data_IF_057970679767
#
_entry.id   IF_057970679767
#
_cell.length_a   1.000
_cell.length_b   1.000
_cell.length_c   1.000
_cell.angle_alpha   90.00
_cell.angle_beta   90.00
_cell.angle_gamma   90.00
#
_symmetry.space_group_name_H-M   'P 1'
#
loop_
_entity.id
_entity.type
_entity.pdbx_description
1 polymer ?
#
# COMPACT_ATOMS: atom_id res chain seq x y z
N UNK A 1 -2.67 -17.73 7.95
CA UNK A 1 -2.06 -16.62 8.70
C UNK A 1 -0.39 -16.62 7.87
N UNK A 2 -0.05 -16.53 6.71
CA UNK A 2 1.29 -16.48 5.73
C UNK A 2 1.05 -14.77 5.31
N UNK A 3 0.00 -13.89 5.66
CA UNK A 3 -0.29 -12.61 5.20
C UNK A 3 1.37 -11.44 5.11
N UNK A 4 1.56 -11.51 6.73
CA UNK A 4 2.31 -10.56 6.72
C UNK A 4 3.87 -11.24 6.58
N UNK A 5 4.32 -12.11 6.08
CA UNK A 5 5.09 -12.69 5.26
C UNK A 5 5.20 -12.14 3.64
N UNK A 6 4.09 -12.01 3.20
CA UNK A 6 3.69 -11.27 2.23
C UNK A 6 3.85 -10.16 1.72
N UNK A 7 3.74 -9.32 3.14
CA UNK A 7 3.55 -7.89 3.00
C UNK A 7 4.89 -7.62 3.11
N UNK A 8 5.76 -8.43 3.84
CA UNK A 8 7.33 -7.80 4.34
C UNK A 8 7.92 -8.08 2.42
N UNK A 9 7.62 -9.29 2.18
CA UNK A 9 8.38 -9.74 0.93
C UNK A 9 7.84 -8.36 -0.02
N UNK A 10 6.39 -8.31 0.04
CA UNK A 10 6.22 -6.77 -1.11
C UNK A 10 6.84 -5.11 -0.67
N UNK A 11 6.69 -5.11 0.49
CA UNK A 11 7.47 -4.07 1.16
C UNK A 11 9.15 -4.07 0.39
N UNK A 12 9.57 -4.99 0.76
CA UNK A 12 11.34 -5.71 0.06
C UNK A 12 11.51 -5.01 -1.17
N UNK A 13 10.06 -5.54 -1.99
CA UNK A 13 10.23 -5.81 -3.31
C UNK A 13 10.01 -4.04 -3.73
N UNK A 14 9.25 -3.22 -3.85
CA UNK A 14 9.48 -1.95 -3.22
C UNK A 14 10.67 -1.17 -3.23
N UNK A 15 11.28 -1.61 -1.85
CA UNK A 15 12.63 -1.09 -1.87
C UNK A 15 13.35 -1.13 -2.80
N UNK A 16 13.35 -2.50 -3.34
CA UNK A 16 14.24 -2.87 -4.77
C UNK A 16 14.01 -2.01 -5.35
N UNK A 17 13.02 -2.10 -6.12
CA UNK A 17 12.57 -1.35 -7.25
C UNK A 17 12.68 0.10 -7.31
N UNK A 18 12.81 1.08 -6.03
CA UNK A 18 13.35 2.25 -5.61
C UNK A 18 14.72 2.30 -6.12
N UNK A 19 15.55 1.51 -5.20
CA UNK A 19 17.03 1.71 -5.51
C UNK A 19 16.99 1.19 -6.83
N UNK A 20 16.19 0.40 -7.74
CA UNK A 20 16.76 0.22 -9.40
C UNK A 20 16.18 1.60 -10.23
N UNK A 21 15.02 2.07 -9.41
CA UNK A 21 14.87 3.17 -10.12
C UNK A 21 15.44 4.83 -10.38
N UNK A 22 16.03 4.49 -8.77
CA UNK A 22 17.61 5.98 -8.71
C UNK A 22 18.58 5.37 -9.46
N UNK A 23 18.86 4.39 -9.30
CA UNK A 23 20.38 4.04 -10.05
C UNK A 23 19.94 4.56 -11.63
N UNK A 24 18.90 4.20 -12.20
CA UNK A 24 18.50 4.27 -13.48
C UNK A 24 18.11 5.67 -14.03
N UNK A 25 17.54 6.18 -12.99
CA UNK A 25 17.94 7.97 -13.20
C UNK A 25 18.62 8.84 -13.42
N UNK A 26 19.61 8.02 -12.34
CA UNK A 26 21.12 8.83 -12.22
C UNK A 26 21.76 9.06 -13.55
N UNK A 27 21.30 7.87 -14.50
CA UNK A 27 21.82 8.19 -15.97
C UNK A 27 21.19 8.94 -17.09
N UNK A 28 19.92 9.69 -16.58
CA UNK A 28 19.07 10.61 -17.07
C UNK A 28 19.94 11.40 -18.15
N UNK A 29 21.05 12.31 -17.44
CA UNK A 29 22.12 12.93 -18.21
C UNK A 29 22.61 12.56 -19.30
N UNK A 30 23.37 11.56 -18.97
CA UNK A 30 24.18 10.78 -19.96
C UNK A 30 23.11 10.44 -21.32
N UNK A 31 21.51 10.01 -21.27
CA UNK A 31 20.74 10.62 -22.53
C UNK A 31 20.71 12.00 -22.95
N UNK A 32 20.67 12.61 -22.01
CA UNK A 32 20.77 14.61 -22.85
C UNK A 32 22.07 14.33 -23.46
N UNK A 33 22.96 14.41 -22.91
CA UNK A 33 23.63 14.08 -23.48
C UNK A 33 25.14 14.05 -24.80
N UNK A 34 24.01 12.63 -25.06
CA UNK A 34 23.99 11.85 -25.79
C UNK A 34 23.04 12.32 -27.04
N UNK A 35 21.77 13.04 -26.69
CA UNK A 35 20.91 14.07 -27.51
C UNK A 35 21.79 14.86 -28.24
N UNK A 36 22.55 15.81 -27.50
CA UNK A 36 23.06 16.87 -27.45
C UNK A 36 24.03 16.79 -28.63
N UNK A 37 25.18 15.64 -28.24
CA UNK A 37 26.20 15.47 -29.11
C UNK A 37 25.91 15.21 -30.69
N UNK A 38 24.50 14.48 -31.08
CA UNK A 38 24.03 13.97 -31.89
C UNK A 38 23.60 15.02 -32.94
N UNK A 39 22.71 15.87 -32.04
CA UNK A 39 22.30 17.39 -32.57
C UNK A 39 23.60 18.18 -33.23
N UNK A 40 24.98 18.13 -32.40
CA UNK A 40 26.07 19.25 -32.52
C UNK A 40 26.45 18.14 -33.98
N UNK A 41 27.02 16.44 -33.90
CA UNK A 41 26.90 16.20 -35.19
C UNK A 41 26.20 16.20 -36.67
N UNK A 42 25.32 16.22 -36.63
CA UNK A 42 23.65 17.02 -37.21
C UNK A 42 23.81 18.13 -38.18
N UNK A 43 24.55 19.38 -36.78
CA UNK A 43 24.40 20.13 -37.43
C UNK A 43 25.56 20.81 -38.46
N UNK A 44 26.80 19.74 -37.76
CA UNK A 44 28.43 20.33 -38.68
C UNK A 44 27.97 19.34 -39.73
N UNK A 45 26.81 18.99 -40.10
CA UNK A 45 26.94 17.68 -41.54
C UNK A 45 27.94 16.87 -41.69
N UNK A 46 27.73 16.48 -40.48
CA UNK A 46 28.68 15.02 -40.54
C UNK A 46 28.43 14.01 -41.59
N UNK A 47 29.44 13.19 -42.65
CA UNK A 47 28.90 12.08 -43.50
C UNK A 47 28.15 11.05 -43.21
N UNK A 48 27.62 10.84 -42.27
CA UNK A 48 26.68 10.01 -41.82
C UNK A 48 25.28 10.42 -40.81
N UNK A 49 25.37 11.89 -40.85
CA UNK A 49 24.38 12.01 -39.83
C UNK A 49 22.84 11.61 -39.76
N UNK A 50 22.54 10.76 -41.05
CA UNK A 50 21.42 10.24 -40.65
C UNK A 50 21.23 8.99 -39.81
N UNK A 51 22.43 8.14 -40.46
CA UNK A 51 23.07 7.10 -39.35
C UNK A 51 22.59 7.07 -37.64
N UNK A 52 23.48 8.58 -37.85
CA UNK A 52 23.44 8.64 -36.15
C UNK A 52 21.89 9.11 -35.45
N UNK A 53 21.26 9.89 -36.19
CA UNK A 53 19.95 10.16 -36.04
C UNK A 53 18.84 9.26 -35.89
N UNK A 54 19.49 8.05 -36.49
CA UNK A 54 18.29 6.63 -36.47
C UNK A 54 18.74 6.00 -35.26
N UNK A 55 20.07 6.22 -34.85
CA UNK A 55 20.52 5.51 -34.34
C UNK A 55 20.03 6.10 -32.28
N UNK A 56 20.53 7.57 -32.62
CA UNK A 56 20.17 8.33 -31.64
C UNK A 56 18.15 8.10 -31.17
N UNK A 57 17.47 7.75 -31.90
CA UNK A 57 16.27 7.65 -31.79
C UNK A 57 15.87 6.09 -31.26
N UNK A 58 16.82 5.46 -32.07
CA UNK A 58 16.74 3.95 -30.95
C UNK A 58 16.86 4.01 -29.88
N UNK A 59 18.25 4.46 -29.34
CA UNK A 59 18.39 4.30 -27.97
C UNK A 59 17.13 5.02 -27.50
N UNK A 60 17.32 6.63 -27.78
CA UNK A 60 16.21 7.05 -27.11
C UNK A 60 14.84 6.79 -26.52
N UNK A 61 14.28 5.55 -27.72
CA UNK A 61 12.85 4.63 -27.55
C UNK A 61 12.94 4.02 -26.50
N UNK A 62 13.68 3.17 -26.69
CA UNK A 62 14.45 1.88 -25.24
C UNK A 62 14.62 2.33 -23.86
N UNK A 63 14.85 4.28 -24.16
CA UNK A 63 14.93 4.54 -22.90
C UNK A 63 14.19 4.90 -22.20
N UNK A 64 12.90 5.53 -23.24
CA UNK A 64 11.84 5.93 -22.83
C UNK A 64 11.27 4.44 -22.45
N UNK A 65 11.37 3.67 -23.02
CA UNK A 65 10.36 2.04 -23.03
C UNK A 65 10.86 1.70 -21.03
N UNK A 66 11.94 1.81 -21.13
CA UNK A 66 13.00 1.18 -19.85
C UNK A 66 11.73 1.90 -18.95
N UNK A 67 11.79 3.46 -18.54
CA UNK A 67 11.06 4.31 -17.67
C UNK A 67 9.71 3.82 -17.92
N UNK A 68 9.20 4.00 -18.64
CA UNK A 68 7.58 3.33 -18.62
C UNK A 68 7.29 2.07 -18.16
N UNK A 69 8.24 0.97 -18.44
CA UNK A 69 8.44 -0.48 -17.48
C UNK A 69 8.68 0.06 -16.18
N UNK A 70 9.55 0.69 -15.48
CA UNK A 70 9.60 0.92 -14.16
C UNK A 70 8.56 1.75 -13.34
N UNK A 71 7.75 2.44 -14.41
CA UNK A 71 6.52 2.94 -13.60
C UNK A 71 5.72 2.35 -13.41
N UNK A 72 4.96 1.21 -14.63
CA UNK A 72 4.35 -0.14 -14.42
C UNK A 72 4.54 -0.42 -13.51
N UNK A 73 5.38 -1.78 -13.03
CA UNK A 73 6.14 -2.22 -12.08
C UNK A 73 5.61 -1.44 -10.67
N UNK A 74 6.27 -0.17 -10.41
CA UNK A 74 6.24 0.40 -9.48
C UNK A 74 4.50 0.81 -8.58
N UNK A 75 3.87 0.83 -10.41
CA UNK A 75 2.54 0.93 -9.63
C UNK A 75 1.71 -0.15 -9.45
N UNK A 76 1.72 -1.66 -9.56
CA UNK A 76 1.94 -2.47 -9.33
C UNK A 76 1.97 -2.89 -7.77
N UNK A 77 3.62 -2.78 -7.43
CA UNK A 77 4.10 -3.55 -6.60
C UNK A 77 3.57 -2.45 -5.41
N UNK A 78 3.19 -1.00 -5.98
CA UNK A 78 2.19 0.12 -4.84
C UNK A 78 0.78 -0.86 -4.60
N UNK A 79 0.15 -0.91 -5.68
CA UNK A 79 -1.23 -1.64 -6.05
C UNK A 79 -1.04 -2.96 -4.57
N UNK A 80 -0.38 -3.76 -5.27
CA UNK A 80 -0.08 -5.26 -3.86
C UNK A 80 -0.27 -4.87 -2.37
N UNK A 81 1.01 -3.90 -2.76
CA UNK A 81 1.72 -2.90 -1.03
C UNK A 81 0.06 -2.86 -0.26
N UNK A 82 -1.08 -2.12 -0.61
CA UNK A 82 -1.66 -1.01 -0.71
C UNK A 82 -3.19 -2.52 0.40
N UNK A 83 -2.81 -3.49 -0.74
CA UNK A 83 -4.02 -4.47 -0.72
C UNK A 83 -3.43 -5.20 0.53
N UNK A 84 -2.02 -5.47 1.05
CA UNK A 84 -1.82 -6.30 1.63
C UNK A 84 -1.45 -5.65 3.29
N UNK A 85 -1.53 -4.24 2.88
CA UNK A 85 -1.67 -3.41 3.98
C UNK A 85 -3.14 -3.44 4.86
N UNK A 86 -4.22 -3.58 3.93
CA UNK A 86 -5.18 -3.76 3.96
C UNK A 86 -5.98 -4.96 4.89
N UNK A 87 -5.35 -5.87 4.24
CA UNK A 87 -5.66 -6.83 4.74
C UNK A 87 -4.90 -7.67 5.90
N UNK A 88 -4.23 -6.89 6.47
CA UNK A 88 -3.50 -6.85 7.45
C UNK A 88 -4.04 -6.21 8.55
N UNK A 89 -4.51 -5.04 7.83
CA UNK A 89 -5.17 -4.15 9.17
C UNK A 89 -6.73 -4.51 10.25
N UNK A 90 -7.40 -5.37 8.69
CA UNK A 90 -8.60 -5.97 8.89
C UNK A 90 -8.65 -7.18 9.83
N UNK A 91 -7.35 -7.82 9.65
CA UNK A 91 -7.11 -8.99 10.50
C UNK A 91 -6.48 -8.46 11.63
N UNK A 92 -5.69 -7.98 11.96
CA UNK A 92 -5.46 -6.92 13.42
C UNK A 92 -6.77 -6.64 14.02
N UNK A 93 -7.24 -5.57 13.37
CA UNK A 93 -8.87 -5.12 13.98
C UNK A 93 -9.98 -6.46 14.40
N UNK A 94 -10.38 -7.33 13.65
CA UNK A 94 -10.69 -8.23 13.77
C UNK A 94 -10.36 -9.18 15.55
N UNK A 95 -8.88 -9.11 15.43
CA UNK A 95 -8.28 -9.92 16.67
C UNK A 95 -8.11 -9.32 18.07
N UNK A 96 -8.25 -7.74 18.05
CA UNK A 96 -8.38 -6.78 18.72
C UNK A 96 -9.94 -6.67 19.46
N UNK A 97 -11.13 -6.60 18.24
CA UNK A 97 -12.85 -6.88 18.55
C UNK A 97 -12.51 -8.66 19.63
N UNK A 98 -12.07 -9.11 18.76
CA UNK A 98 -11.96 -10.45 19.49
C UNK A 98 -11.77 -10.46 20.99
N UNK A 99 -10.52 -10.12 21.54
CA UNK A 99 -10.08 -9.54 22.29
C UNK A 99 -10.86 -8.76 23.42
N UNK A 100 -11.43 -7.74 22.69
CA UNK A 100 -12.67 -6.95 23.49
C UNK A 100 -13.87 -7.41 24.21
N UNK A 101 -14.44 -8.45 22.98
CA UNK A 101 -15.73 -9.17 23.48
C UNK A 101 -15.89 -9.42 24.92
N UNK A 102 -14.97 -10.59 25.24
CA UNK A 102 -15.07 -10.80 26.90
C UNK A 102 -14.96 -9.88 27.63
N UNK A 103 -14.52 -8.51 27.84
CA UNK A 103 -14.29 -7.32 28.79
C UNK A 103 -16.35 -6.84 28.15
N UNK A 104 -16.34 -6.66 27.20
CA UNK A 104 -17.84 -5.79 27.11
C UNK A 104 -18.65 -6.67 27.19
N UNK A 105 -18.87 -8.31 27.41
CA UNK A 105 -20.15 -9.25 27.58
C UNK A 105 -20.10 -9.21 29.70
N UNK A 106 -18.93 -8.55 30.11
CA UNK A 106 -18.65 -9.14 31.53
C UNK A 106 -20.14 -8.57 32.45
N UNK A 107 -20.86 -9.15 33.41
CA UNK A 107 -21.91 -8.61 33.81
C UNK A 107 -22.20 -8.37 35.32
N UNK A 108 -20.71 -8.65 35.45
CA UNK A 108 -20.65 -7.96 37.29
C UNK A 108 -20.82 -6.85 37.64
N UNK A 109 -21.78 -6.49 38.82
CA UNK A 109 -22.23 -5.46 39.21
C UNK A 109 -21.61 -5.17 40.53
N UNK A 110 -20.55 -5.70 41.01
CA UNK A 110 -19.78 -6.11 41.70
C UNK A 110 -20.81 -6.17 43.05
N UNK A 111 -19.96 -6.17 44.25
CA UNK A 111 -20.69 -6.65 46.08
C UNK A 111 -20.71 -5.06 46.71
N UNK A 112 -19.58 -4.15 46.35
CA UNK A 112 -19.42 -3.27 47.15
C UNK A 112 -19.32 -1.93 46.77
N UNK A 113 -19.25 -0.73 47.24
CA UNK A 113 -19.30 0.90 46.59
C UNK A 113 -18.07 0.97 45.42
N UNK A 114 -17.03 0.55 46.53
CA UNK A 114 -15.36 0.01 46.06
C UNK A 114 -15.71 -0.44 44.79
N UNK A 115 -15.78 -1.59 45.16
CA UNK A 115 -16.41 -2.40 43.89
C UNK A 115 -16.34 -1.87 42.92
N UNK A 116 -17.62 -1.11 43.08
CA UNK A 116 -18.53 -0.50 41.93
C UNK A 116 -17.63 0.40 40.79
N UNK A 117 -17.01 1.19 41.97
CA UNK A 117 -16.56 2.53 41.33
C UNK A 117 -15.04 1.85 40.35
N UNK A 118 -14.45 1.06 40.68
CA UNK A 118 -13.38 -0.18 39.56
C UNK A 118 -13.71 -0.62 38.73
N UNK A 119 -15.22 -0.90 38.72
CA UNK A 119 -15.87 -1.58 37.82
C UNK A 119 -15.93 -0.34 36.87
N UNK A 120 -16.63 0.70 37.31
CA UNK A 120 -17.52 1.82 36.24
C UNK A 120 -15.80 2.39 35.31
N UNK A 121 -15.05 2.80 35.96
CA UNK A 121 -13.37 3.30 35.88
C UNK A 121 -13.10 1.66 33.92
N UNK A 122 -13.42 0.82 35.10
CA UNK A 122 -12.57 -0.51 33.33
C UNK A 122 -14.01 -0.47 32.19
N UNK A 123 -15.28 -0.14 33.02
CA UNK A 123 -16.54 0.06 31.55
C UNK A 123 -15.90 1.36 30.89
N UNK A 124 -15.58 2.45 31.17
CA UNK A 124 -15.26 3.62 30.83
C UNK A 124 -14.12 3.27 29.33
N UNK A 125 -12.71 2.53 30.12
CA UNK A 125 -11.92 2.25 29.59
C UNK A 125 -11.72 1.52 28.04
N UNK A 126 -12.83 0.41 28.42
CA UNK A 126 -13.91 -0.42 27.43
C UNK A 126 -14.26 0.50 26.26
N UNK A 127 -15.29 1.28 26.59
CA UNK A 127 -15.73 2.20 25.89
C UNK A 127 -14.98 3.08 25.11
N UNK A 128 -13.95 3.42 25.18
CA UNK A 128 -13.37 4.68 24.74
C UNK A 128 -12.75 3.15 24.00
N UNK A 129 -11.88 2.37 24.08
CA UNK A 129 -11.50 1.56 23.30
C UNK A 129 -12.93 1.03 22.17
N UNK A 130 -13.59 0.33 22.12
CA UNK A 130 -14.33 -0.20 21.65
C UNK A 130 -15.06 1.46 20.33
N UNK A 131 -14.78 2.60 20.69
CA UNK A 131 -14.89 3.94 20.36
C UNK A 131 -14.15 3.88 19.02
N UNK A 132 -13.08 3.56 19.81
CA UNK A 132 -11.71 3.93 18.72
C UNK A 132 -11.10 2.84 17.35
N UNK A 133 -11.79 1.44 18.19
CA UNK A 133 -12.10 0.59 17.32
C UNK A 133 -13.24 0.95 15.63
N UNK A 134 -14.13 1.42 16.61
CA UNK A 134 -15.00 1.69 15.34
C UNK A 134 -14.90 3.10 14.51
N UNK A 135 -13.72 3.71 14.80
CA UNK A 135 -13.26 5.01 14.11
C UNK A 135 -11.86 4.20 13.20
N UNK A 136 -11.40 3.79 13.59
CA UNK A 136 -10.43 2.50 12.59
C UNK A 136 -11.27 1.87 11.46
N UNK A 137 -12.24 0.86 11.83
CA UNK A 137 -13.20 0.11 10.81
C UNK A 137 -13.70 1.21 10.05
N UNK A 138 -14.39 2.09 10.45
CA UNK A 138 -14.30 3.11 9.43
C UNK A 138 -13.56 3.48 8.46
N UNK A 139 -12.35 3.70 9.12
CA UNK A 139 -11.04 4.25 8.09
C UNK A 139 -10.65 3.34 7.49
N UNK A 140 -10.86 2.04 7.51
CA UNK A 140 -9.86 0.67 6.91
C UNK A 140 -11.10 0.28 5.82
N UNK A 141 -12.79 0.40 6.08
CA UNK A 141 -13.89 0.44 5.19
C UNK A 141 -13.33 1.06 4.08
N UNK A 142 -13.33 2.85 4.79
CA UNK A 142 -13.36 3.63 3.16
C UNK A 142 -12.27 3.23 2.64
N UNK A 143 -11.42 2.70 2.91
CA UNK A 143 -10.13 3.09 1.73
C UNK A 143 -9.80 1.22 1.35
N UNK A 144 -10.66 0.62 1.94
CA UNK A 144 -11.08 -1.04 1.21
C UNK A 144 -11.82 -0.80 0.08
N UNK A 145 -12.91 0.46 0.74
CA UNK A 145 -14.36 0.49 -0.97
C UNK A 145 -13.36 1.22 -1.66
N UNK A 146 -12.44 1.89 -1.54
CA UNK A 146 -11.83 2.39 -2.90
C UNK A 146 -11.04 1.35 -3.17
N UNK A 147 -10.19 0.76 -3.16
CA UNK A 147 -9.72 -0.25 -3.60
C UNK A 147 -10.45 -1.31 -4.58
N UNK A 148 -11.59 -1.33 -3.93
CA UNK A 148 -12.84 -2.63 -4.52
C UNK A 148 -13.03 -2.08 -5.53
N UNK A 149 -13.70 -0.65 -5.28
CA UNK A 149 -13.84 -0.04 -7.02
C UNK A 149 -12.97 0.48 -8.06
N UNK A 150 -12.05 0.21 -7.73
CA UNK A 150 -10.70 0.43 -8.56
C UNK A 150 -10.92 -1.49 -9.44
N UNK A 151 -11.52 -2.42 -8.38
CA UNK A 151 -11.47 -3.59 -9.28
C UNK A 151 -10.17 -4.11 -9.11
N UNK A 152 -9.25 -3.73 -7.86
CA UNK A 152 -8.21 -4.47 -7.66
C UNK A 152 -8.19 -6.10 -7.61
N UNK A 153 -6.92 -6.09 -7.34
CA UNK A 153 -6.53 -7.90 -7.43
C UNK A 153 -7.18 -8.52 -5.88
N UNK A 154 -7.24 -9.55 -5.93
CA UNK A 154 -8.27 -10.13 -4.74
C UNK A 154 -9.26 -9.34 -3.98
N UNK A 155 -10.32 -8.53 -4.73
CA UNK A 155 -10.82 -7.53 -3.80
C UNK A 155 -12.14 -8.33 -3.36
N UNK A 156 -11.99 -9.22 -3.69
CA UNK A 156 -13.45 -10.62 -3.24
C UNK A 156 -13.06 -10.86 -2.12
N UNK A 157 -12.00 -10.93 -2.08
CA UNK A 157 -11.55 -11.66 -0.67
C UNK A 157 -11.49 -10.75 0.47
N UNK A 158 -11.13 -9.42 0.06
CA UNK A 158 -11.07 -8.03 0.69
C UNK A 158 -12.05 -7.44 1.34
N UNK A 159 -13.48 -8.07 0.39
CA UNK A 159 -14.91 -7.36 0.52
C UNK A 159 -15.50 -8.25 1.47
N UNK A 160 -15.14 -9.76 1.31
CA UNK A 160 -15.95 -10.83 2.24
C UNK A 160 -14.93 -10.49 3.69
N UNK A 161 -13.80 -10.35 3.90
CA UNK A 161 -12.81 -10.12 5.28
C UNK A 161 -13.56 -8.51 6.22
N UNK A 162 -13.45 -7.30 4.89
CA UNK A 162 -14.33 -6.57 5.17
C UNK A 162 -15.83 -6.62 6.01
N UNK A 163 -16.77 -7.67 5.34
CA UNK A 163 -17.76 -7.76 5.64
C UNK A 163 -17.95 -8.83 6.94
N UNK A 164 -17.48 -9.33 7.43
CA UNK A 164 -17.10 -10.35 8.59
C UNK A 164 -16.24 -9.38 9.73
N UNK A 165 -15.44 -8.35 9.42
CA UNK A 165 -15.00 -7.79 10.74
C UNK A 165 -16.28 -6.62 11.43
N UNK A 166 -16.97 -6.17 10.10
CA UNK A 166 -17.80 -5.22 10.30
C UNK A 166 -19.16 -6.05 10.59
N UNK A 167 -19.56 -7.26 10.48
CA UNK A 167 -20.56 -7.76 11.38
C UNK A 167 -19.91 -8.05 12.96
N UNK A 168 -19.12 -8.62 13.07
CA UNK A 168 -18.44 -8.60 14.55
C UNK A 168 -18.30 -7.56 15.32
N UNK A 169 -17.94 -6.19 14.58
CA UNK A 169 -18.87 -5.19 15.57
C UNK A 169 -20.02 -4.46 15.71
N UNK A 170 -20.75 -4.92 14.93
CA UNK A 170 -22.42 -4.68 15.62
C UNK A 170 -22.67 -6.10 16.28
N UNK A 171 -22.05 -7.24 16.42
CA UNK A 171 -22.77 -8.44 17.38
C UNK A 171 -22.58 -8.12 18.25
#
# INVERSE_FOLDING_TARGET
MDQGRTANEVEKSLKKQQAIANDILAREERFKLLTSMCADLCNEKYHESDKIRVRERDIIERWTHLLNLLEQRRKALMGLNDLMSLLRDIDTLASELKQLEPAVRNRDVGKHLLGVEDLLGKHELVEAQVNAQGTWLTNVSNQANIYIRSKGEQYDVLQRKLDDVTAQYYS
#
